data_IF_909319067842
#
_entry.id   IF_909319067842
#
_cell.length_a   1.000
_cell.length_b   1.000
_cell.length_c   1.000
_cell.angle_alpha   90.00
_cell.angle_beta   90.00
_cell.angle_gamma   90.00
#
_symmetry.space_group_name_H-M   'P 1'
#
loop_
_entity.id
_entity.type
_entity.pdbx_description
1 polymer ?
#
# COMPACT_ATOMS: atom_id res chain seq x y z
N UNK A 1 -18.39 -12.94 -30.46
CA UNK A 1 -17.45 -13.82 -31.27
C UNK A 1 -16.96 -15.21 -30.34
N UNK A 2 -16.49 -14.89 -29.10
CA UNK A 2 -16.67 -15.68 -27.94
C UNK A 2 -17.64 -16.39 -27.67
N UNK A 3 -18.60 -16.10 -26.94
CA UNK A 3 -19.16 -16.39 -26.59
C UNK A 3 -20.57 -17.24 -27.14
N UNK A 4 -20.40 -17.01 -28.54
CA UNK A 4 -21.72 -17.93 -29.55
C UNK A 4 -21.07 -19.06 -30.26
N UNK A 5 -19.69 -19.08 -29.99
CA UNK A 5 -19.10 -20.54 -30.50
C UNK A 5 -19.42 -21.24 -31.70
N UNK A 6 -20.46 -20.55 -32.77
CA UNK A 6 -20.44 -20.65 -34.35
C UNK A 6 -18.80 -20.75 -35.04
N UNK A 7 -18.68 -21.60 -36.05
CA UNK A 7 -17.71 -21.63 -36.72
C UNK A 7 -17.24 -20.42 -37.36
N UNK A 8 -18.44 -19.92 -37.95
CA UNK A 8 -18.25 -18.25 -38.64
C UNK A 8 -18.28 -17.07 -37.61
N UNK A 9 -18.42 -17.13 -36.37
CA UNK A 9 -17.73 -16.66 -35.53
C UNK A 9 -16.09 -16.64 -35.17
N UNK A 10 -15.53 -17.69 -34.61
CA UNK A 10 -13.88 -18.72 -34.66
C UNK A 10 -13.69 -17.93 -36.32
N UNK A 11 -14.04 -18.08 -37.43
CA UNK A 11 -13.34 -17.54 -37.90
C UNK A 11 -12.99 -16.11 -38.50
N UNK A 12 -14.34 -15.28 -37.81
CA UNK A 12 -14.76 -13.81 -37.42
C UNK A 12 -13.33 -13.55 -36.73
N UNK A 13 -13.37 -13.94 -35.54
CA UNK A 13 -12.38 -14.07 -33.93
C UNK A 13 -11.10 -13.90 -34.86
N UNK A 14 -10.29 -14.93 -35.80
CA UNK A 14 -9.38 -15.42 -36.31
C UNK A 14 -8.94 -14.22 -36.57
N UNK A 15 -9.57 -13.33 -37.45
CA UNK A 15 -9.24 -12.53 -38.27
C UNK A 15 -8.57 -11.44 -37.37
N UNK A 16 -8.77 -11.26 -36.28
CA UNK A 16 -8.36 -10.51 -35.23
C UNK A 16 -7.51 -10.35 -34.27
N UNK A 17 -6.84 -11.98 -34.19
CA UNK A 17 -6.08 -12.27 -33.25
C UNK A 17 -5.03 -13.05 -34.44
N UNK A 18 -3.56 -12.10 -34.35
CA UNK A 18 -2.29 -12.58 -34.33
C UNK A 18 -1.96 -14.06 -33.81
N UNK A 19 -2.18 -14.78 -32.84
CA UNK A 19 -2.27 -15.68 -32.31
C UNK A 19 -3.23 -16.98 -31.94
N UNK A 20 -2.31 -18.08 -32.43
CA UNK A 20 -3.56 -19.06 -32.20
C UNK A 20 -3.94 -19.57 -30.98
N UNK A 21 -2.99 -19.53 -29.80
CA UNK A 21 -3.12 -19.97 -28.69
C UNK A 21 -4.11 -18.52 -28.08
N UNK A 22 -4.53 -17.04 -28.69
CA UNK A 22 -5.35 -16.65 -27.94
C UNK A 22 -6.87 -16.67 -28.25
N UNK A 23 -7.08 -17.88 -29.50
CA UNK A 23 -7.70 -17.96 -30.59
C UNK A 23 -8.58 -19.29 -29.24
N UNK A 24 -8.03 -20.05 -29.11
CA UNK A 24 -8.25 -21.27 -28.29
C UNK A 24 -8.76 -20.63 -26.13
N UNK A 25 -7.88 -19.50 -26.13
CA UNK A 25 -7.99 -18.83 -24.76
C UNK A 25 -9.43 -18.27 -25.00
N UNK A 26 -9.71 -17.74 -26.10
CA UNK A 26 -11.14 -16.94 -25.84
C UNK A 26 -12.11 -17.57 -26.00
N UNK A 27 -12.25 -19.01 -26.84
CA UNK A 27 -13.39 -19.80 -26.49
C UNK A 27 -13.62 -21.00 -25.80
N UNK A 28 -12.38 -21.28 -24.75
CA UNK A 28 -12.38 -22.06 -24.05
C UNK A 28 -12.77 -21.55 -22.75
N UNK A 29 -11.79 -20.15 -22.10
CA UNK A 29 -11.55 -19.64 -20.91
C UNK A 29 -12.61 -18.89 -20.80
N UNK A 30 -12.36 -17.73 -21.64
CA UNK A 30 -13.27 -16.45 -21.70
C UNK A 30 -14.52 -16.21 -22.37
N UNK A 31 -14.89 -17.22 -22.93
CA UNK A 31 -16.36 -18.18 -23.44
C UNK A 31 -16.79 -18.28 -21.82
N UNK A 32 -16.75 -19.15 -21.20
CA UNK A 32 -17.04 -19.99 -19.33
C UNK A 32 -17.04 -18.74 -18.77
N UNK A 33 -15.58 -17.68 -18.84
CA UNK A 33 -15.77 -16.63 -17.43
C UNK A 33 -16.79 -15.93 -18.00
N UNK A 34 -17.53 -15.55 -19.02
CA UNK A 34 -18.49 -14.25 -19.22
C UNK A 34 -19.82 -15.14 -19.90
N UNK A 35 -20.40 -16.29 -19.52
CA UNK A 35 -21.19 -16.64 -19.68
C UNK A 35 -22.18 -16.29 -19.44
N UNK A 36 -22.49 -15.80 -18.38
CA UNK A 36 -23.43 -15.29 -17.57
C UNK A 36 -23.48 -13.65 -17.87
N UNK A 37 -22.42 -13.16 -18.04
CA UNK A 37 -21.92 -11.55 -18.17
C UNK A 37 -22.70 -10.86 -19.45
N UNK A 38 -23.85 -10.22 -19.34
CA UNK A 38 -23.93 -9.54 -20.83
C UNK A 38 -23.39 -7.78 -20.82
N UNK A 39 -21.86 -8.31 -21.51
CA UNK A 39 -21.56 -7.33 -21.58
C UNK A 39 -20.22 -6.92 -20.24
N UNK A 40 -19.58 -5.35 -21.14
CA UNK A 40 -18.33 -5.08 -20.23
C UNK A 40 -17.51 -5.50 -19.71
N UNK A 41 -17.01 -6.28 -20.53
CA UNK A 41 -15.57 -8.01 -20.05
C UNK A 41 -14.42 -7.22 -20.08
N UNK A 42 -14.43 -6.07 -19.78
CA UNK A 42 -13.61 -4.84 -20.23
C UNK A 42 -13.15 -3.58 -18.82
N UNK A 43 -12.54 -3.55 -18.55
CA UNK A 43 -12.20 -2.53 -17.69
C UNK A 43 -11.27 -1.27 -18.14
N UNK A 44 -10.89 0.15 -17.88
CA UNK A 44 -10.36 0.85 -18.51
C UNK A 44 -10.15 1.19 -16.90
N UNK A 45 -9.14 1.56 -16.14
CA UNK A 45 -8.36 2.24 -14.81
C UNK A 45 -7.32 3.44 -15.26
N UNK A 46 -7.41 4.82 -15.06
CA UNK A 46 -6.80 5.58 -15.45
C UNK A 46 -5.39 5.58 -14.14
N UNK A 47 -4.46 5.56 -14.73
CA UNK A 47 -3.01 5.96 -13.54
C UNK A 47 -2.23 6.72 -13.65
N UNK A 48 -2.75 8.20 -14.22
CA UNK A 48 -2.61 9.18 -14.39
C UNK A 48 -1.47 9.75 -15.93
N UNK A 49 -0.63 10.39 -15.39
CA UNK A 49 0.03 11.00 -17.05
C UNK A 49 1.93 10.21 -16.85
N UNK A 50 2.05 9.63 -18.14
CA UNK A 50 3.94 9.16 -18.51
C UNK A 50 4.48 10.50 -18.24
N UNK A 51 5.82 9.56 -17.40
CA UNK A 51 6.98 10.60 -17.30
C UNK A 51 7.47 11.16 -18.57
N UNK A 52 7.60 12.34 -19.06
CA UNK A 52 8.76 12.57 -20.14
C UNK A 52 7.78 12.90 -20.57
N UNK A 53 6.93 12.69 -21.44
CA UNK A 53 6.15 13.34 -22.48
C UNK A 53 4.61 13.73 -22.36
N UNK A 54 4.12 13.56 -20.47
CA UNK A 54 2.95 13.97 -19.95
C UNK A 54 1.86 13.12 -20.58
N UNK A 55 2.10 11.87 -21.12
CA UNK A 55 1.00 11.26 -22.22
C UNK A 55 -0.52 10.51 -21.28
N UNK A 56 -1.19 10.54 -21.23
CA UNK A 56 -2.40 10.02 -20.57
C UNK A 56 -2.21 8.72 -20.22
N UNK A 57 -2.18 8.00 -19.47
CA UNK A 57 -2.06 6.46 -19.34
C UNK A 57 -3.25 5.75 -18.46
N UNK A 58 -3.13 4.79 -18.88
CA UNK A 58 -4.73 3.45 -18.49
C UNK A 58 -4.08 2.02 -18.23
N UNK A 59 -4.77 1.69 -17.43
CA UNK A 59 -4.60 -0.33 -17.83
C UNK A 59 -5.90 -0.40 -18.54
N UNK A 60 -5.91 -1.52 -19.30
CA UNK A 60 -7.26 -2.35 -19.64
C UNK A 60 -6.69 -3.56 -19.38
N UNK A 61 -8.09 -4.05 -18.47
CA UNK A 61 -8.12 -4.90 -18.28
C UNK A 61 -9.30 -5.88 -18.48
N UNK A 62 -9.44 -7.26 -18.05
CA UNK A 62 -10.33 -8.43 -18.49
C UNK A 62 -10.77 -8.48 -16.78
N UNK A 63 -12.24 -8.26 -16.96
CA UNK A 63 -13.16 -8.69 -15.37
C UNK A 63 -13.14 -9.29 -15.28
N UNK A 64 -12.78 -10.03 -13.40
CA UNK A 64 -12.85 -11.04 -13.47
C UNK A 64 -11.76 -11.94 -13.22
N UNK A 65 -10.63 -11.34 -13.66
CA UNK A 65 -9.37 -12.19 -13.90
C UNK A 65 -8.93 -12.28 -12.18
N UNK A 66 -7.97 -13.11 -12.36
CA UNK A 66 -7.32 -13.39 -11.28
C UNK A 66 -6.58 -12.68 -10.28
N UNK A 67 -5.70 -11.65 -11.17
CA UNK A 67 -5.45 -10.65 -11.12
C UNK A 67 -5.91 -9.20 -11.36
N UNK A 68 -7.18 -9.11 -11.14
CA UNK A 68 -8.17 -7.71 -11.43
C UNK A 68 -7.31 -6.53 -10.60
N UNK A 69 -6.84 -5.56 -11.26
CA UNK A 69 -6.58 -4.56 -10.35
C UNK A 69 -7.77 -3.91 -9.32
N UNK A 70 -8.70 -3.88 -10.22
CA UNK A 70 -10.51 -3.45 -8.99
C UNK A 70 -10.77 -4.01 -7.62
N UNK A 71 -9.96 -5.39 -7.90
CA UNK A 71 -10.48 -6.38 -7.04
C UNK A 71 -9.60 -6.40 -6.10
N UNK A 72 -8.35 -6.12 -6.27
CA UNK A 72 -7.25 -5.70 -5.30
C UNK A 72 -7.51 -4.62 -4.50
N UNK A 73 -7.87 -3.52 -5.63
CA UNK A 73 -7.75 -1.87 -4.67
C UNK A 73 -9.06 -1.99 -3.86
N UNK A 74 -10.13 -2.54 -4.43
CA UNK A 74 -11.40 -2.84 -3.20
C UNK A 74 -11.33 -3.61 -1.95
N UNK A 75 -10.25 -4.89 -1.82
CA UNK A 75 -9.41 -5.60 -1.20
C UNK A 75 -9.17 -4.54 -0.05
N UNK A 76 -8.41 -3.66 -0.40
CA UNK A 76 -7.43 -2.59 0.34
C UNK A 76 -8.24 -1.93 0.63
N UNK A 77 -9.21 -1.32 0.11
CA UNK A 77 -10.16 -0.59 0.90
C UNK A 77 -11.30 -1.11 2.09
N UNK A 78 -12.04 -2.06 1.53
CA UNK A 78 -12.45 -2.73 2.84
C UNK A 78 -11.66 -3.28 3.94
N UNK A 79 -10.32 -3.66 4.15
CA UNK A 79 -9.45 -3.60 5.36
C UNK A 79 -9.41 -2.76 5.94
N UNK A 80 -9.02 -1.33 5.18
CA UNK A 80 -8.96 -0.24 5.47
C UNK A 80 -10.24 0.44 6.41
N UNK A 81 -11.57 0.21 5.80
CA UNK A 81 -12.63 0.76 6.47
C UNK A 81 -13.03 -0.21 7.56
N UNK A 82 -12.94 -1.17 7.63
CA UNK A 82 -13.03 -2.10 8.79
C UNK A 82 -12.11 -2.15 9.97
N UNK A 83 -10.97 -1.64 9.55
CA UNK A 83 -10.26 -1.68 10.66
C UNK A 83 -10.39 -0.07 11.21
N UNK A 84 -10.73 1.15 10.66
CA UNK A 84 -10.83 2.34 11.16
C UNK A 84 -12.20 2.24 11.84
N UNK A 85 -12.82 1.23 11.33
CA UNK A 85 -14.61 1.28 12.51
C UNK A 85 -14.07 0.45 13.43
N UNK A 86 -12.92 -0.12 13.64
CA UNK A 86 -12.58 -1.38 14.75
C UNK A 86 -12.24 -0.27 15.72
N UNK A 87 -10.63 0.59 15.19
CA UNK A 87 -9.93 1.82 16.06
C UNK A 87 -11.08 2.65 16.71
N UNK A 88 -11.68 2.85 15.59
CA UNK A 88 -12.90 3.64 15.95
C UNK A 88 -13.88 3.26 17.68
N UNK A 89 -14.11 2.58 17.58
CA UNK A 89 -15.32 1.61 18.29
C UNK A 89 -14.12 0.63 20.04
N UNK A 90 -13.00 0.40 19.41
CA UNK A 90 -12.02 -0.55 20.30
C UNK A 90 -10.60 0.48 20.46
N UNK A 91 -10.34 -0.30 21.92
CA UNK A 91 -8.74 0.52 21.95
C UNK A 91 -8.13 -0.77 20.64
N UNK A 92 -6.98 -0.25 20.05
CA UNK A 92 -6.04 -0.77 19.80
C UNK A 92 -5.23 -1.85 19.85
N UNK A 93 -5.14 -1.84 21.06
CA UNK A 93 -5.04 -3.42 22.00
C UNK A 93 -5.97 -4.53 21.63
N UNK A 94 -7.12 -4.42 21.46
CA UNK A 94 -8.00 -5.27 21.48
C UNK A 94 -8.06 -5.64 20.31
N UNK A 95 -8.27 -4.66 19.52
CA UNK A 95 -7.99 -4.97 17.71
C UNK A 95 -7.38 -5.65 17.62
N UNK A 96 -5.74 -5.20 17.85
CA UNK A 96 -4.66 -6.31 17.59
C UNK A 96 -4.85 -7.58 17.92
N UNK A 97 -5.38 -7.73 18.99
CA UNK A 97 -5.71 -9.63 19.70
C UNK A 97 -7.14 -10.35 18.61
N UNK A 98 -7.99 -9.95 18.45
CA UNK A 98 -8.78 -10.06 17.74
C UNK A 98 -8.92 -10.05 15.99
N UNK A 99 -7.62 -9.21 15.62
CA UNK A 99 -7.77 -9.34 14.16
C UNK A 99 -9.22 -8.71 13.24
N UNK A 100 -9.11 -9.63 11.89
CA UNK A 100 -10.02 -9.11 11.05
C UNK A 100 -10.73 -10.30 10.66
N UNK A 101 -11.22 -10.96 11.21
CA UNK A 101 -11.34 -12.01 11.24
C UNK A 101 -13.14 -12.03 10.74
N UNK A 102 -13.91 -11.03 11.56
CA UNK A 102 -15.58 -10.70 11.05
C UNK A 102 -15.59 -9.81 9.50
N UNK A 103 -14.96 -10.01 8.80
CA UNK A 103 -14.29 -9.35 7.24
C UNK A 103 -15.44 -10.39 6.57
N UNK A 104 -15.85 -11.19 6.75
CA UNK A 104 -17.18 -11.87 5.86
C UNK A 104 -18.10 -11.92 6.75
N UNK A 105 -18.65 -11.69 8.00
CA UNK A 105 -19.74 -11.04 7.87
C UNK A 105 -20.28 -9.97 7.80
N UNK A 106 -19.57 -9.01 7.78
CA UNK A 106 -19.69 -7.63 7.08
C UNK A 106 -19.94 -7.40 5.53
N UNK A 107 -18.61 -8.09 4.85
CA UNK A 107 -19.23 -8.35 3.46
C UNK A 107 -20.50 -8.95 3.47
N UNK A 108 -20.90 -10.09 3.76
CA UNK A 108 -22.08 -10.61 2.99
C UNK A 108 -23.58 -9.89 3.53
N UNK A 109 -23.23 -8.46 5.09
CA UNK A 109 -24.40 -8.26 5.32
C UNK A 109 -24.43 -6.58 4.18
N UNK A 110 -23.37 -5.99 3.82
CA UNK A 110 -23.39 -4.99 2.64
C UNK A 110 -23.22 -5.53 1.97
N UNK A 111 -23.56 -6.77 0.97
CA UNK A 111 -24.25 -6.94 -0.39
C UNK A 111 -25.71 -6.68 -0.03
N UNK A 112 -26.26 -6.77 1.00
CA UNK A 112 -27.81 -6.96 0.74
C UNK A 112 -28.37 -5.29 0.89
N UNK A 113 -27.51 -4.27 1.48
CA UNK A 113 -27.79 -2.84 1.82
C UNK A 113 -28.16 -2.54 0.30
N UNK A 114 -29.07 -2.16 -0.08
CA UNK A 114 -29.20 -0.77 -1.60
C UNK A 114 -28.84 0.47 -1.29
N UNK A 115 -28.58 1.07 -2.44
CA UNK A 115 -28.47 1.75 -3.18
C UNK A 115 -28.71 3.09 -3.02
N UNK A 116 -27.98 3.33 -2.06
CA UNK A 116 -28.81 4.92 -1.52
C UNK A 116 -29.24 4.61 0.13
N UNK A 117 -29.38 3.52 0.53
CA UNK A 117 -29.62 3.25 2.11
C UNK A 117 -28.18 4.02 2.85
N UNK A 118 -28.54 4.60 3.86
CA UNK A 118 -27.37 4.88 4.95
C UNK A 118 -27.61 3.59 6.14
N UNK A 119 -26.48 3.37 6.43
CA UNK A 119 -26.18 2.51 7.26
C UNK A 119 -24.82 1.57 6.99
N UNK A 120 -24.24 0.74 7.47
CA UNK A 120 -23.21 -0.23 7.08
C UNK A 120 -21.96 0.00 7.44
N UNK A 121 -20.59 -0.32 7.48
CA UNK A 121 -19.37 -0.24 8.15
C UNK A 121 -18.46 0.17 7.19
N UNK A 122 -19.09 -0.03 5.26
CA UNK A 122 -17.76 0.38 4.72
C UNK A 122 -18.70 1.46 4.15
N UNK A 123 -17.68 2.24 3.60
CA UNK A 123 -18.01 3.93 2.83
C UNK A 123 -18.53 3.40 1.51
N UNK A 124 -19.88 4.22 1.27
CA UNK A 124 -20.59 4.11 -0.01
C UNK A 124 -20.48 3.88 -0.82
N UNK A 125 -19.01 4.42 -1.52
CA UNK A 125 -18.50 4.00 -2.85
C UNK A 125 -17.69 2.78 -2.92
N UNK A 126 -16.77 2.01 -1.46
CA UNK A 126 -16.56 0.97 -1.23
C UNK A 126 -17.33 -0.11 -1.36
N UNK A 127 -19.11 0.15 -0.46
CA UNK A 127 -19.84 -0.78 -0.89
C UNK A 127 -20.27 -1.32 -1.98
N UNK A 128 -20.20 -0.12 -3.10
CA UNK A 128 -21.07 -0.33 -4.13
C UNK A 128 -19.93 -0.99 -5.07
N UNK A 129 -18.75 -0.49 -4.90
CA UNK A 129 -17.67 -1.23 -5.65
C UNK A 129 -17.38 -2.84 -5.32
N UNK A 130 -17.70 -3.54 -3.94
CA UNK A 130 -17.68 -4.83 -3.35
C UNK A 130 -19.13 -5.41 -4.00
N UNK A 131 -20.29 -4.75 -4.01
CA UNK A 131 -20.99 -5.50 -4.51
C UNK A 131 -21.62 -5.53 -6.27
N UNK A 132 -20.95 -4.76 -7.16
CA UNK A 132 -20.15 -4.95 -8.56
C UNK A 132 -19.52 -5.64 -9.01
N UNK A 133 -18.63 -5.74 -7.89
CA UNK A 133 -17.26 -7.29 -7.90
C UNK A 133 -18.01 -8.62 -7.38
N UNK A 134 -18.90 -8.74 -6.36
CA UNK A 134 -19.14 -9.82 -5.99
C UNK A 134 -20.64 -10.32 -7.13
N UNK A 135 -21.13 -9.63 -7.83
CA UNK A 135 -22.31 -9.74 -8.54
C UNK A 135 -21.95 -11.24 -9.66
N UNK A 136 -20.98 -11.49 -9.89
CA UNK A 136 -20.65 -12.56 -10.75
C UNK A 136 -19.32 -13.72 -10.36
N UNK A 137 -19.24 -13.69 -9.13
CA UNK A 137 -18.19 -14.09 -8.60
C UNK A 137 -18.65 -15.41 -7.37
N UNK A 138 -20.07 -15.42 -7.20
CA UNK A 138 -20.52 -15.79 -6.51
C UNK A 138 -20.43 -15.83 -4.88
N UNK A 139 -20.40 -17.19 -4.10
CA UNK A 139 -20.16 -17.45 -2.31
C UNK A 139 -17.80 -17.64 -2.23
N UNK A 140 -17.44 -17.86 -3.97
CA UNK A 140 -16.04 -18.21 -4.01
C UNK A 140 -15.30 -16.74 -4.25
N UNK A 141 -15.75 -16.06 -4.46
CA UNK A 141 -15.42 -14.65 -5.03
C UNK A 141 -15.35 -13.85 -3.08
N UNK A 142 -16.81 -13.88 -2.80
CA UNK A 142 -16.87 -13.25 -1.38
C UNK A 142 -16.01 -14.24 -0.13
N UNK A 143 -15.59 -15.08 -0.25
CA UNK A 143 -14.70 -15.73 0.74
C UNK A 143 -13.17 -15.25 0.30
N UNK A 144 -12.68 -15.32 -1.42
CA UNK A 144 -11.55 -14.75 -1.54
C UNK A 144 -11.40 -13.25 -1.52
N UNK A 145 -12.24 -12.37 -1.43
CA UNK A 145 -12.19 -10.50 -0.92
C UNK A 145 -12.72 -10.97 0.39
N UNK A 146 -12.97 -11.60 1.02
CA UNK A 146 -12.96 -11.53 2.74
C UNK A 146 -11.15 -11.67 2.99
N UNK A 147 -10.77 -12.87 2.56
CA UNK A 147 -9.18 -13.20 2.78
C UNK A 147 -8.42 -12.27 2.67
N UNK A 148 -8.54 -11.61 1.32
CA UNK A 148 -7.66 -10.37 1.21
C UNK A 148 -8.00 -8.79 1.65
N UNK A 149 -8.99 -8.78 2.37
CA UNK A 149 -9.37 -7.67 3.02
C UNK A 149 -8.94 -7.97 4.41
N UNK A 150 -8.95 -9.27 4.90
CA UNK A 150 -8.76 -9.14 6.73
C UNK A 150 -7.12 -9.30 6.46
N UNK A 151 -6.33 -10.39 5.52
CA UNK A 151 -5.26 -10.41 5.62
C UNK A 151 -4.37 -8.55 5.42
N UNK A 152 -5.15 -7.79 4.11
CA UNK A 152 -4.92 -6.09 4.61
C UNK A 152 -4.78 -5.60 5.67
N UNK A 153 -5.89 -6.05 6.51
CA UNK A 153 -6.23 -4.85 7.38
C UNK A 153 -5.16 -5.57 8.86
N UNK A 154 -4.84 -6.51 8.94
CA UNK A 154 -3.78 -7.80 9.30
C UNK A 154 -2.83 -6.93 9.32
N UNK A 155 -1.62 -6.89 8.30
CA UNK A 155 -0.83 -6.18 7.50
C UNK A 155 -0.69 -4.67 8.08
N UNK A 156 -2.05 -3.76 7.89
CA UNK A 156 -2.03 -2.95 8.57
C UNK A 156 -1.69 -2.54 10.36
N UNK A 157 -2.37 -3.92 10.79
CA UNK A 157 -2.13 -3.76 12.01
C UNK A 157 -0.44 -3.98 12.71
N UNK A 158 0.16 -5.05 12.01
CA UNK A 158 1.44 -5.63 12.65
C UNK A 158 2.20 -4.43 11.48
N UNK A 159 2.23 -3.61 10.78
CA UNK A 159 3.51 -3.22 10.09
C UNK A 159 3.95 -2.09 11.53
N UNK A 160 3.57 -1.17 11.99
CA UNK A 160 3.77 -0.63 12.73
C UNK A 160 4.89 -1.12 14.18
N UNK A 161 4.44 -1.99 14.29
CA UNK A 161 4.77 -3.29 15.52
C UNK A 161 6.00 -3.41 15.41
N UNK A 162 5.86 -3.94 13.89
CA UNK A 162 7.13 -4.51 13.45
C UNK A 162 8.18 -3.73 13.38
N UNK A 163 8.02 -2.65 12.60
CA UNK A 163 8.83 -1.31 13.10
C UNK A 163 9.05 -0.84 13.94
N UNK A 164 8.40 -0.92 14.93
CA UNK A 164 8.73 -0.26 16.30
C UNK A 164 9.85 -1.64 16.58
N UNK A 165 9.76 -2.89 16.67
CA UNK A 165 10.57 -3.51 17.57
C UNK A 165 11.85 -3.91 17.08
N UNK A 166 11.56 -3.38 15.36
CA UNK A 166 13.12 -3.00 14.41
C UNK A 166 13.85 -2.38 15.02
N UNK A 167 13.46 -0.90 15.37
CA UNK A 167 14.22 0.08 15.76
C UNK A 167 14.39 0.17 17.27
N UNK A 168 13.74 -0.48 18.33
CA UNK A 168 13.81 -0.83 19.59
C UNK A 168 15.59 -1.76 19.40
N UNK A 169 15.53 -2.86 18.34
CA UNK A 169 16.32 -3.92 18.49
C UNK A 169 17.69 -3.05 18.08
N UNK A 170 17.38 -1.90 17.14
CA UNK A 170 18.30 -1.32 16.69
C UNK A 170 18.90 -0.48 17.16
N UNK A 171 18.70 0.48 18.21
CA UNK A 171 18.55 0.73 19.27
C UNK A 171 19.70 0.38 20.71
N UNK A 172 19.53 -1.27 20.58
CA UNK A 172 19.92 -1.78 21.54
C UNK A 172 21.27 -1.97 21.06
N UNK A 173 20.98 -2.35 20.21
CA UNK A 173 22.37 -3.19 18.69
C UNK A 173 23.54 -1.47 18.99
N UNK A 174 23.24 0.02 18.91
CA UNK A 174 24.12 0.50 18.81
C UNK A 174 23.85 1.07 20.62
N UNK A 175 23.53 0.68 20.98
CA UNK A 175 24.17 0.66 22.67
C UNK A 175 25.43 0.42 23.51
N UNK A 176 24.78 -1.34 22.56
CA UNK A 176 26.39 -1.93 22.83
C UNK A 176 27.93 -1.08 21.89
N UNK A 177 27.17 -1.28 20.36
CA UNK A 177 28.30 -0.45 19.68
C UNK A 177 28.81 0.89 19.74
N UNK A 178 28.16 1.47 21.31
CA UNK A 178 28.66 2.71 21.25
C UNK A 178 30.32 3.06 21.43
N UNK A 179 31.02 3.51 20.78
CA UNK A 179 32.14 3.96 21.18
C UNK A 179 32.88 4.64 22.12
N UNK A 180 33.81 3.18 23.43
CA UNK A 180 34.33 3.61 24.00
C UNK A 180 33.73 5.20 24.86
N UNK A 181 33.22 5.69 25.91
CA UNK A 181 33.08 6.69 26.18
C UNK A 181 34.37 7.50 27.05
N UNK A 182 35.45 8.51 26.26
CA UNK A 182 36.77 8.63 27.26
C UNK A 182 36.39 8.69 28.43
N UNK A 183 36.88 8.09 29.61
CA UNK A 183 37.21 8.45 31.36
C UNK A 183 37.70 10.26 31.37
N UNK A 184 37.16 10.94 32.27
CA UNK A 184 37.73 11.96 32.18
C UNK A 184 39.32 12.00 32.40
N UNK A 185 38.92 13.20 31.30
CA UNK A 185 40.81 13.66 31.19
C UNK A 185 41.52 12.59 29.77
N UNK A 186 40.73 11.36 29.50
CA UNK A 186 41.47 10.28 28.60
C UNK A 186 40.96 10.85 27.35
N UNK A 187 42.04 11.20 26.20
CA UNK A 187 41.98 11.40 25.04
C UNK A 187 41.81 10.49 23.70
N UNK A 188 40.65 10.79 22.30
CA UNK A 188 41.25 9.64 21.36
C UNK A 188 42.41 9.94 20.82
N UNK A 189 42.88 8.81 20.31
CA UNK A 189 43.68 9.09 18.93
C UNK A 189 43.43 9.94 17.82
N UNK A 190 44.21 10.56 17.45
CA UNK A 190 44.13 11.53 16.63
C UNK A 190 43.08 12.74 17.41
N UNK A 191 42.30 13.10 18.67
CA UNK A 191 42.11 14.64 18.41
C UNK A 191 42.63 15.46 19.08
N UNK A 192 42.17 16.78 18.79
CA UNK A 192 43.57 17.67 18.96
C UNK A 192 43.33 18.74 20.49
N UNK A 193 41.81 18.24 20.94
CA UNK A 193 41.91 19.40 21.99
C UNK A 193 43.08 19.06 23.00
N UNK A 194 42.93 19.76 24.30
CA UNK A 194 43.88 19.35 25.00
C UNK A 194 43.04 19.29 26.45
N UNK A 195 44.06 17.93 27.39
CA UNK A 195 43.49 17.60 28.53
C UNK A 195 42.84 18.26 29.66
N UNK A 196 43.44 19.55 29.26
CA UNK A 196 43.11 20.61 30.58
C UNK A 196 41.36 21.25 29.95
N UNK A 197 41.47 21.08 28.37
CA UNK A 197 39.94 21.83 28.37
C UNK A 197 39.05 20.52 28.22
N UNK A 198 39.63 19.50 28.46
CA UNK A 198 38.69 17.99 28.30
C UNK A 198 37.65 17.73 30.05
N UNK A 199 39.02 18.23 31.07
CA UNK A 199 38.59 17.87 32.30
C UNK A 199 38.06 19.05 32.99
N UNK A 200 37.63 20.03 32.38
CA UNK A 200 36.93 21.06 32.45
C UNK A 200 35.45 20.69 32.28
N UNK A 201 34.80 19.88 31.42
CA UNK A 201 33.57 19.11 31.46
C UNK A 201 32.83 20.59 30.55
N UNK A 202 31.46 19.84 30.75
CA UNK A 202 30.67 20.69 30.42
C UNK A 202 30.30 22.48 30.42
N UNK A 203 31.13 22.29 31.84
CA UNK A 203 31.44 24.21 32.34
C UNK A 203 32.36 24.83 32.18
N UNK A 204 33.26 23.91 31.38
CA UNK A 204 34.45 24.70 30.81
C UNK A 204 34.40 25.82 29.87
N UNK A 205 34.86 26.64 29.91
CA UNK A 205 34.88 28.00 28.27
C UNK A 205 35.82 26.75 27.09
N UNK A 206 34.85 26.56 26.25
CA UNK A 206 35.16 25.82 25.36
C UNK A 206 35.75 26.72 24.17
N UNK A 207 37.21 27.17 23.69
CA UNK A 207 37.53 27.73 22.59
C UNK A 207 37.04 27.49 21.43
N UNK A 208 36.19 28.14 20.68
CA UNK A 208 35.56 27.77 19.37
C UNK A 208 36.84 27.55 18.39
N UNK A 209 36.68 26.26 18.02
CA UNK A 209 37.89 26.24 17.05
C UNK A 209 37.11 26.97 15.73
N UNK A 210 38.11 27.88 14.93
CA UNK A 210 37.80 28.87 14.14
C UNK A 210 37.87 28.16 13.06
N UNK A 211 36.51 28.17 12.44
CA UNK A 211 35.61 27.66 11.53
C UNK A 211 36.26 27.30 9.92
N UNK A 212 36.91 26.26 10.03
CA UNK A 212 37.43 26.01 8.51
C UNK A 212 36.45 25.52 7.68
N UNK A 213 35.45 26.60 7.05
CA UNK A 213 34.88 26.67 5.52
C UNK A 213 34.70 27.91 5.60
N UNK A 214 35.23 28.89 4.87
CA UNK A 214 34.68 29.76 3.54
C UNK A 214 33.72 29.41 3.24
N UNK A 215 32.79 29.28 3.45
CA UNK A 215 31.58 29.23 2.62
C UNK A 215 30.71 30.55 1.90
N UNK A 216 30.57 30.27 0.57
CA UNK A 216 30.37 31.48 -0.08
C UNK A 216 29.38 32.35 0.79
N UNK A 217 28.61 31.91 1.57
CA UNK A 217 27.28 32.80 2.71
C UNK A 217 28.58 33.55 3.19
N UNK A 218 29.64 33.39 3.92
CA UNK A 218 30.09 34.09 4.89
C UNK A 218 30.87 35.30 4.09
N UNK A 219 30.94 35.03 2.74
CA UNK A 219 31.71 36.08 2.27
C UNK A 219 31.06 37.14 0.99
N UNK A 220 29.90 36.50 1.15
CA UNK A 220 29.20 37.76 0.12
C UNK A 220 27.89 38.08 1.07
N UNK A 221 27.77 38.19 2.24
CA UNK A 221 26.54 38.59 2.98
C UNK A 221 25.24 38.51 2.62
N UNK A 222 24.89 37.31 1.45
CA UNK A 222 23.88 37.22 0.90
C UNK A 222 22.19 37.01 2.14
N UNK A 223 21.84 37.51 3.14
CA UNK A 223 20.51 37.15 3.47
C UNK A 223 19.28 36.64 3.30
N UNK A 224 19.26 35.20 3.60
CA UNK A 224 18.47 34.35 3.45
C UNK A 224 17.05 34.80 3.71
N UNK A 225 16.26 35.37 2.28
CA UNK A 225 14.72 35.69 2.79
C UNK A 225 13.73 34.20 3.05
N UNK A 226 13.60 33.67 3.97
CA UNK A 226 12.49 32.51 4.28
C UNK A 226 11.23 32.87 3.52
N UNK A 227 10.43 31.82 2.40
CA UNK A 227 9.38 31.89 2.20
C UNK A 227 8.79 30.45 2.46
#
# INVERSE_FOLDING_TARGET
MGKKGDAGSHTRAANFLLKPVALSNLVETFSKRYAERPGGYTRVLKLGNRKGDNAPQAVLELVDNPHDLRWEMTARAVGWDILQDKVQKQRVSTAMKHGAGETKQVLAAEKRIEFGERGGVLRPQTRWNVQKLLRYRGEEGLNELSEKASTHADKLLATPLALKSMFDKKKHIEQHNLAPRPIAGQKHVGETRSVLDMSKGRLGYQRQVPSKVLTMKKTFNLKSHHV
#
